data_IF_290334936914
#
_entry.id   IF_290334936914
#
_cell.length_a   1.000
_cell.length_b   1.000
_cell.length_c   1.000
_cell.angle_alpha   90.00
_cell.angle_beta   90.00
_cell.angle_gamma   90.00
#
_symmetry.space_group_name_H-M   'P 1'
#
loop_
_entity.id
_entity.type
_entity.pdbx_description
1 polymer ?
#
# COMPACT_ATOMS: atom_id res chain seq x y z
N UNK A 1 -15.18 -23.08 1.66
CA UNK A 1 -13.38 -23.44 1.97
C UNK A 1 -12.79 -21.86 1.34
N UNK A 2 -12.58 -21.23 0.27
CA UNK A 2 -11.74 -20.07 -0.12
C UNK A 2 -12.13 -18.78 0.55
N UNK A 3 -13.50 -18.61 0.73
CA UNK A 3 -14.47 -17.33 1.73
C UNK A 3 -13.28 -16.86 2.89
N UNK A 4 -13.12 -18.59 3.66
CA UNK A 4 -12.46 -18.32 4.96
C UNK A 4 -10.99 -18.57 4.85
N UNK A 5 -10.69 -19.13 4.18
CA UNK A 5 -8.59 -18.65 3.50
C UNK A 5 -8.81 -17.15 3.66
N UNK A 6 -9.43 -16.46 2.31
CA UNK A 6 -9.60 -15.22 1.95
C UNK A 6 -9.60 -14.57 3.87
N UNK A 7 -10.53 -14.71 4.70
CA UNK A 7 -10.90 -13.80 5.55
C UNK A 7 -9.43 -13.93 6.37
N UNK A 8 -8.91 -15.04 6.82
CA UNK A 8 -8.07 -15.81 7.65
C UNK A 8 -6.23 -15.04 7.18
N UNK A 9 -6.31 -15.02 5.70
CA UNK A 9 -5.10 -13.85 5.24
C UNK A 9 -5.31 -13.28 5.77
N UNK A 10 -6.58 -12.11 5.30
CA UNK A 10 -6.63 -10.55 5.96
C UNK A 10 -6.40 -10.40 7.10
N UNK A 11 -6.48 -11.46 8.32
CA UNK A 11 -6.75 -11.19 9.40
C UNK A 11 -5.24 -11.19 10.04
N UNK A 12 -4.25 -12.37 9.31
CA UNK A 12 -3.27 -12.73 9.53
C UNK A 12 -2.11 -11.36 9.55
N UNK A 13 -2.93 -10.81 8.29
CA UNK A 13 -1.73 -9.85 7.65
C UNK A 13 -1.95 -8.46 8.70
N UNK A 14 -3.17 -8.25 9.10
CA UNK A 14 -3.30 -7.35 10.04
C UNK A 14 -2.85 -7.25 11.45
N UNK A 15 -2.77 -8.72 12.16
CA UNK A 15 -2.03 -8.98 13.29
C UNK A 15 -0.68 -9.24 13.00
N UNK A 16 0.46 -9.17 11.84
CA UNK A 16 1.62 -9.89 12.13
C UNK A 16 1.73 -7.87 11.81
N UNK A 17 1.89 -7.16 11.16
CA UNK A 17 2.56 -5.76 11.13
C UNK A 17 3.01 -5.85 10.19
N UNK A 18 3.20 -6.29 8.86
CA UNK A 18 4.64 -6.10 8.44
C UNK A 18 4.76 -4.87 7.90
N UNK A 19 6.10 -4.53 7.87
CA UNK A 19 6.22 -3.45 6.96
C UNK A 19 6.34 -3.78 5.70
N UNK A 20 5.70 -2.62 4.63
CA UNK A 20 6.68 -2.81 3.23
C UNK A 20 7.88 -2.59 3.19
N UNK A 21 9.09 -2.96 2.49
CA UNK A 21 10.43 -2.23 2.52
C UNK A 21 10.70 -1.72 0.87
N UNK A 22 10.20 -2.67 0.17
CA UNK A 22 10.20 -2.54 -1.45
C UNK A 22 8.98 -3.41 -1.96
N UNK A 23 8.46 -1.99 -3.02
CA UNK A 23 7.66 -2.72 -4.35
C UNK A 23 8.16 -3.60 -5.48
N UNK A 24 8.07 -3.95 -5.26
CA UNK A 24 8.71 -4.25 -7.05
C UNK A 24 7.60 -4.45 -8.24
N UNK A 25 7.75 -3.76 -9.54
CA UNK A 25 6.84 -3.28 -10.87
C UNK A 25 5.43 -3.01 -10.14
N UNK A 26 6.11 -1.50 -9.73
CA UNK A 26 5.38 -0.73 -9.50
C UNK A 26 4.44 0.07 -10.81
N UNK A 27 3.36 0.04 -11.41
CA UNK A 27 2.81 1.17 -12.70
C UNK A 27 3.69 2.47 -12.63
N UNK A 28 2.80 2.79 -13.90
CA UNK A 28 3.13 4.37 -13.82
C UNK A 28 2.28 5.31 -13.16
N UNK A 29 1.65 4.99 -12.42
CA UNK A 29 0.61 5.79 -11.07
C UNK A 29 1.62 6.23 -10.37
N UNK A 30 1.18 7.52 -9.91
CA UNK A 30 1.84 8.00 -8.95
C UNK A 30 1.93 7.96 -6.92
N UNK A 31 0.19 7.14 -7.33
CA UNK A 31 0.13 6.16 -6.35
C UNK A 31 1.19 5.75 -5.56
N UNK A 32 1.38 4.97 -6.50
CA UNK A 32 2.57 3.57 -5.74
C UNK A 32 3.89 4.44 -5.21
N UNK A 33 4.52 5.58 -5.86
CA UNK A 33 5.04 6.35 -5.14
C UNK A 33 5.54 6.74 -3.53
N UNK A 34 4.05 6.78 -3.03
CA UNK A 34 3.66 7.56 -1.41
C UNK A 34 4.21 6.53 -0.75
N UNK A 35 3.70 7.25 0.20
CA UNK A 35 4.34 5.97 1.51
C UNK A 35 2.73 5.38 1.79
N UNK A 36 3.44 4.30 2.68
CA UNK A 36 2.17 3.22 3.26
C UNK A 36 1.86 3.42 4.82
N UNK A 37 1.33 3.76 5.57
CA UNK A 37 0.05 4.27 5.00
C UNK A 37 0.42 6.07 4.62
N UNK A 38 -0.60 6.59 3.59
CA UNK A 38 -0.46 7.74 3.28
C UNK A 38 -0.79 8.53 4.15
N UNK A 39 0.09 9.98 4.57
CA UNK A 39 -0.01 11.17 5.21
C UNK A 39 -1.26 11.97 5.04
N UNK A 40 -1.69 12.24 5.85
CA UNK A 40 -3.73 13.14 5.83
C UNK A 40 -3.38 13.98 5.09
N UNK A 41 -1.88 14.83 4.53
CA UNK A 41 -1.61 15.80 3.60
C UNK A 41 -0.60 14.89 3.00
N UNK A 42 -1.13 14.09 1.98
CA UNK A 42 -0.20 13.36 0.95
C UNK A 42 0.73 14.24 0.35
N UNK A 43 0.64 14.99 -0.25
CA UNK A 43 1.76 15.61 -1.43
C UNK A 43 1.72 17.37 -0.28
N UNK A 44 4.03 17.46 0.14
CA UNK A 44 3.89 18.41 0.47
C UNK A 44 3.44 20.13 -0.70
N UNK A 45 4.11 19.65 -2.04
CA UNK A 45 3.57 20.40 -3.37
C UNK A 45 2.97 19.66 -4.34
N UNK A 46 2.41 20.39 -5.35
CA UNK A 46 1.57 19.48 -6.36
C UNK A 46 2.42 18.83 -7.18
N UNK A 47 2.51 17.74 -7.91
CA UNK A 47 3.11 16.71 -8.71
C UNK A 47 2.80 17.79 -9.67
N UNK A 48 4.41 18.28 -10.45
CA UNK A 48 3.90 18.71 -11.59
C UNK A 48 4.23 17.65 -12.67
N UNK A 49 3.39 17.42 -13.71
CA UNK A 49 3.18 16.59 -14.82
C UNK A 49 4.05 17.09 -15.65
N UNK A 50 5.16 16.82 -16.43
CA UNK A 50 5.41 17.54 -17.67
C UNK A 50 5.73 15.88 -18.19
#
# INVERSE_FOLDING_TARGET
>A
ISLVILIFTIWEALASKRKIINMFFTGSSLEWLGSYPPLNHSYNEIPSIF
#
